data_IF_723577548242
#
_entry.id   IF_723577548242
#
_cell.length_a   1.000
_cell.length_b   1.000
_cell.length_c   1.000
_cell.angle_alpha   90.00
_cell.angle_beta   90.00
_cell.angle_gamma   90.00
#
_symmetry.space_group_name_H-M   'P 1'
#
loop_
_entity.id
_entity.type
_entity.pdbx_description
1 polymer ?
#
# COMPACT_ATOMS: atom_id res chain seq x y z
N UNK A 1 -21.07 -7.72 0.21
CA UNK A 1 -21.28 -6.22 -0.02
C UNK A 1 -19.80 -5.68 -0.96
N UNK A 2 -20.25 -5.18 -2.25
CA UNK A 2 -19.08 -4.41 -2.96
C UNK A 2 -19.24 -3.32 -2.55
N UNK A 3 -17.87 -2.56 -2.56
CA UNK A 3 -17.50 -1.23 -1.44
C UNK A 3 -16.92 -0.45 -2.75
N UNK A 4 -17.54 0.93 -3.15
CA UNK A 4 -16.58 1.31 -4.07
C UNK A 4 -16.06 2.08 -3.37
N UNK A 5 -14.22 2.14 -3.78
CA UNK A 5 -13.45 2.93 -3.68
C UNK A 5 -12.79 4.18 -5.10
N UNK A 6 -13.17 5.12 -4.44
CA UNK A 6 -12.37 6.02 -5.73
C UNK A 6 -10.88 6.10 -5.26
N UNK A 7 -9.89 6.06 -6.44
CA UNK A 7 -9.24 5.67 -6.67
C UNK A 7 -8.39 6.62 -7.77
N UNK A 8 -6.87 7.31 -7.31
CA UNK A 8 -6.51 8.68 -8.34
C UNK A 8 -4.89 7.49 -8.38
N UNK A 9 -4.75 7.34 -9.75
CA UNK A 9 -3.29 7.23 -9.94
C UNK A 9 -2.31 8.96 -10.56
N UNK A 10 -1.35 8.53 -9.26
CA UNK A 10 -0.45 9.84 -9.24
C UNK A 10 0.39 9.72 -10.68
N UNK A 11 1.27 10.69 -10.98
CA UNK A 11 1.86 10.84 -12.36
C UNK A 11 3.37 9.67 -12.10
N UNK A 12 3.99 9.43 -10.91
CA UNK A 12 5.02 8.84 -10.55
C UNK A 12 4.69 7.01 -10.20
N UNK A 13 2.75 6.93 -10.15
CA UNK A 13 2.22 5.44 -10.47
C UNK A 13 1.53 5.25 -12.22
N UNK A 14 2.02 6.23 -12.81
CA UNK A 14 1.52 6.04 -14.00
C UNK A 14 2.20 4.66 -14.66
N UNK A 15 1.42 3.57 -15.05
CA UNK A 15 2.35 2.66 -15.43
C UNK A 15 1.95 1.48 -15.05
N UNK A 16 1.83 1.68 -14.08
CA UNK A 16 1.72 0.19 -13.05
C UNK A 16 0.11 0.12 -12.87
N UNK A 17 -0.02 -1.29 -12.67
CA UNK A 17 -1.45 -1.83 -12.76
C UNK A 17 -1.56 -1.19 -11.59
N UNK A 18 -3.06 -0.99 -11.43
CA UNK A 18 -3.99 -1.01 -10.51
C UNK A 18 -4.03 -2.31 -9.24
N UNK A 19 -3.77 -1.94 -7.77
CA UNK A 19 -4.06 -3.37 -6.98
C UNK A 19 -5.68 -3.82 -7.49
N UNK A 20 -5.58 -5.13 -7.46
CA UNK A 20 -6.64 -6.41 -7.79
C UNK A 20 -6.25 -7.20 -6.71
N UNK A 21 -7.75 -7.61 -6.23
CA UNK A 21 -7.54 -8.99 -5.74
C UNK A 21 -7.32 -10.30 -6.44
N UNK A 22 -6.72 -11.11 -6.27
CA UNK A 22 -5.44 -11.72 -6.73
C UNK A 22 -6.53 -13.28 -6.98
N UNK A 23 -7.19 -13.33 -6.43
CA UNK A 23 -8.37 -14.79 -6.12
C UNK A 23 -9.89 -14.34 -5.20
N UNK A 24 -10.59 -14.69 -5.79
CA UNK A 24 -12.34 -14.55 -5.14
C UNK A 24 -12.07 -14.60 -3.77
N UNK A 25 -11.31 -15.35 -3.33
CA UNK A 25 -11.17 -15.73 -1.52
C UNK A 25 -10.13 -14.34 -1.11
N UNK A 26 -9.60 -13.45 -1.66
CA UNK A 26 -8.64 -12.65 -1.23
C UNK A 26 -9.18 -11.52 -0.89
N UNK A 27 -8.74 -11.48 0.90
CA UNK A 27 -8.97 -10.31 2.23
C UNK A 27 -8.67 -9.20 1.73
N UNK A 28 -7.40 -9.20 0.92
CA UNK A 28 -6.27 -8.03 0.51
C UNK A 28 -5.72 -7.62 -0.67
N UNK A 29 -5.43 -6.88 -1.22
CA UNK A 29 -4.69 -6.38 -2.66
C UNK A 29 -3.22 -6.36 -2.36
N UNK A 30 -2.58 -6.75 -3.17
CA UNK A 30 -0.83 -6.08 -3.07
C UNK A 30 -0.80 -4.51 -3.76
N UNK A 31 -0.05 -3.90 -3.04
CA UNK A 31 0.16 -2.50 -3.29
C UNK A 31 1.74 -2.36 -4.02
N UNK A 32 1.69 -1.82 -4.68
CA UNK A 32 3.36 -2.16 -5.71
C UNK A 32 4.16 -0.18 -5.44
N UNK A 33 5.50 -0.43 -5.46
CA UNK A 33 6.51 0.48 -5.15
C UNK A 33 6.22 1.21 -6.01
N UNK A 34 5.96 2.55 -5.84
CA UNK A 34 5.98 3.27 -7.10
C UNK A 34 7.14 4.57 -7.17
N UNK A 35 7.89 3.51 -6.79
CA UNK A 35 9.81 4.40 -7.01
C UNK A 35 10.08 4.37 -7.86
N UNK A 36 11.08 5.59 -8.81
CA UNK A 36 11.55 5.93 -9.97
C UNK A 36 12.83 4.89 -9.92
N UNK A 37 13.59 4.69 -8.88
CA UNK A 37 14.98 3.91 -8.93
C UNK A 37 14.43 2.96 -7.88
N UNK A 38 15.66 1.65 -7.88
CA UNK A 38 15.91 0.48 -6.85
C UNK A 38 16.22 0.88 -5.65
N UNK A 39 15.17 0.95 -4.68
CA UNK A 39 15.51 1.58 -3.31
C UNK A 39 16.00 0.31 -2.73
N UNK A 40 17.49 0.10 -2.22
CA UNK A 40 17.96 -0.47 -1.43
C UNK A 40 17.66 -0.02 0.04
N UNK A 41 17.50 -1.20 0.76
CA UNK A 41 16.75 -0.75 2.39
C UNK A 41 18.11 -2.14 3.11
N UNK A 42 18.62 -0.75 4.19
CA UNK A 42 20.10 -1.92 4.71
C UNK A 42 18.80 -2.25 6.33
N UNK A 43 20.16 -3.75 7.01
CA UNK A 43 19.39 -4.00 8.15
C UNK A 43 18.98 -2.75 9.23
N UNK A 44 18.17 -2.67 9.97
CA UNK A 44 17.29 -1.69 10.49
C UNK A 44 16.91 -0.15 10.14
N UNK A 45 17.32 0.28 8.64
CA UNK A 45 17.07 0.97 8.00
C UNK A 45 15.42 1.36 7.90
N UNK A 46 14.95 2.30 8.19
CA UNK A 46 13.76 2.46 7.32
C UNK A 46 13.48 3.56 5.93
N UNK A 47 12.22 3.58 5.39
CA UNK A 47 12.16 3.69 3.75
C UNK A 47 10.82 3.96 4.22
N UNK A 48 9.81 5.26 3.71
CA UNK A 48 8.63 5.71 2.82
C UNK A 48 8.65 5.44 1.44
N UNK A 49 8.04 4.09 1.48
CA UNK A 49 7.38 3.65 0.05
C UNK A 49 6.27 4.44 -0.56
N UNK A 50 6.76 5.09 -1.81
CA UNK A 50 5.33 5.70 -2.28
C UNK A 50 4.23 4.83 -3.44
N UNK A 51 3.26 4.23 -3.29
CA UNK A 51 2.59 3.55 -3.61
C UNK A 51 1.91 4.51 -5.42
N UNK A 52 2.28 5.47 -5.68
CA UNK A 52 1.41 6.14 -6.64
C UNK A 52 0.24 6.28 -6.75
N UNK A 53 -0.42 6.41 -5.66
CA UNK A 53 -2.18 6.04 -5.65
C UNK A 53 -2.80 6.41 -4.89
N UNK A 54 -3.60 7.90 -4.67
CA UNK A 54 -4.39 7.79 -3.61
C UNK A 54 -5.86 7.69 -3.60
N UNK A 55 -6.64 7.43 -2.62
CA UNK A 55 -7.81 6.43 -2.31
C UNK A 55 -8.65 7.77 -1.70
N UNK A 56 -10.34 7.58 -1.92
CA UNK A 56 -11.29 7.81 -0.86
C UNK A 56 -12.00 7.11 -0.79
N UNK A 57 -12.10 6.75 0.59
CA UNK A 57 -13.03 5.97 1.44
C UNK A 57 -14.35 6.59 1.37
N UNK A 58 -15.45 5.62 1.56
CA UNK A 58 -16.67 6.56 1.87
C UNK A 58 -16.14 6.65 3.38
N UNK A 59 -17.59 7.52 3.82
CA UNK A 59 -17.78 7.29 5.43
C UNK A 59 -17.90 6.15 5.99
N UNK A 60 -17.98 6.02 7.28
CA UNK A 60 -17.78 4.81 8.17
C UNK A 60 -16.62 3.66 7.80
N UNK A 61 -15.91 3.64 6.78
CA UNK A 61 -15.18 2.88 6.50
C UNK A 61 -13.14 2.96 6.65
N UNK A 62 -12.49 2.09 6.67
CA UNK A 62 -10.91 2.49 6.89
C UNK A 62 -10.79 1.51 5.93
N UNK A 63 -9.02 1.68 5.04
CA UNK A 63 -8.56 0.68 4.89
C UNK A 63 -7.28 0.39 5.62
N UNK A 64 -6.88 -0.81 5.77
CA UNK A 64 -5.40 -1.00 6.22
C UNK A 64 -4.41 -1.40 5.39
N UNK A 65 -2.84 -0.51 5.76
CA UNK A 65 -1.53 -1.47 5.39
C UNK A 65 -1.29 -2.38 5.92
N UNK A 66 -0.87 -3.58 5.32
CA UNK A 66 -0.48 -4.88 6.49
C UNK A 66 0.54 -5.51 5.54
N UNK A 67 1.94 -5.71 6.24
CA UNK A 67 3.20 -7.01 6.13
C UNK A 67 2.35 -8.10 5.16
N UNK A 68 3.53 -8.12 3.83
CA UNK A 68 3.02 -9.09 2.71
C UNK A 68 4.12 -10.41 4.35
N UNK A 69 3.42 -11.72 4.31
CA UNK A 69 3.85 -12.81 4.56
C UNK A 69 4.94 -13.41 4.72
N UNK A 70 5.02 -13.29 2.87
CA UNK A 70 6.40 -13.88 2.47
C UNK A 70 7.61 -13.15 2.81
N UNK A 71 7.13 -11.39 2.54
CA UNK A 71 8.49 -10.86 2.56
C UNK A 71 8.98 -10.56 3.86
N UNK A 72 7.93 -10.70 5.18
CA UNK A 72 8.35 -10.74 6.54
C UNK A 72 9.26 -11.62 6.60
N UNK A 73 8.71 -13.26 6.59
CA UNK A 73 9.52 -14.48 6.87
C UNK A 73 10.81 -14.40 6.22
N UNK A 74 10.58 -14.00 4.61
CA UNK A 74 12.34 -14.47 3.72
C UNK A 74 13.14 -13.71 3.84
N UNK A 75 12.91 -12.22 3.99
CA UNK A 75 13.69 -10.78 4.16
C UNK A 75 13.68 -9.93 5.52
N UNK A 76 12.81 -10.55 6.61
CA UNK A 76 12.60 -9.76 7.24
C UNK A 76 11.72 -8.14 7.13
N UNK A 77 11.46 -8.02 6.32
CA UNK A 77 10.45 -6.58 5.51
C UNK A 77 9.05 -6.76 6.29
N UNK A 78 9.00 -5.42 6.88
CA UNK A 78 7.81 -5.48 7.42
C UNK A 78 7.54 -3.94 7.22
N UNK A 79 5.86 -3.63 7.11
CA UNK A 79 5.15 -2.51 7.48
C UNK A 79 5.43 -1.93 8.93
N UNK A 80 6.04 -0.94 9.07
CA UNK A 80 6.80 -0.43 10.83
C UNK A 80 5.35 0.30 11.59
N UNK A 81 4.42 0.79 10.84
CA UNK A 81 3.08 0.98 11.26
C UNK A 81 2.08 0.26 11.45
N UNK A 82 2.46 -1.20 10.63
CA UNK A 82 1.20 -1.74 10.86
C UNK A 82 0.35 -2.17 11.78
N UNK A 83 -1.08 -2.73 11.79
CA UNK A 83 -1.57 -2.27 10.50
C UNK A 83 -1.51 -0.67 10.13
N UNK A 84 -1.31 -0.08 9.09
CA UNK A 84 -1.10 1.44 9.04
C UNK A 84 -2.35 1.57 8.28
N UNK A 85 -3.57 2.15 9.50
CA UNK A 85 -4.30 2.81 8.99
C UNK A 85 -4.70 4.07 7.91
N UNK A 86 -5.83 3.79 7.18
CA UNK A 86 -6.27 4.90 6.20
C UNK A 86 -7.86 5.36 6.51
N UNK A 87 -7.68 6.54 6.85
CA UNK A 87 -8.87 7.11 7.65
C UNK A 87 -9.77 7.49 6.13
N UNK A 88 -11.02 7.56 6.09
CA UNK A 88 -12.05 8.17 5.31
C UNK A 88 -12.16 9.72 4.35
N UNK A 89 -11.50 10.35 5.15
CA UNK A 89 -11.03 11.77 5.24
C UNK A 89 -9.64 11.78 4.26
N UNK A 90 -9.16 11.06 4.37
CA UNK A 90 -7.35 11.04 4.05
C UNK A 90 -7.51 10.80 2.34
N UNK A 91 -6.82 12.40 1.97
CA UNK A 91 -6.68 12.22 0.41
C UNK A 91 -5.37 11.98 -0.20
N UNK A 92 -4.50 12.11 0.54
CA UNK A 92 -2.80 12.03 0.63
C UNK A 92 -2.72 10.76 -0.66
N UNK A 93 -1.40 10.58 -0.68
CA UNK A 93 -0.99 9.53 -1.60
C UNK A 93 -0.73 8.33 -0.18
N UNK A 94 -1.38 7.15 -0.57
CA UNK A 94 -0.76 6.21 0.40
C UNK A 94 0.40 5.90 0.14
N UNK A 95 1.30 6.03 1.27
CA UNK A 95 2.86 5.62 1.33
C UNK A 95 2.97 4.74 2.60
N UNK A 96 3.87 3.78 2.09
CA UNK A 96 4.03 2.49 2.74
C UNK A 96 6.03 2.50 3.75
N UNK A 97 5.45 2.74 4.81
CA UNK A 97 7.00 3.17 5.93
C UNK A 97 7.72 1.27 6.04
N UNK A 98 8.25 1.16 5.52
CA UNK A 98 9.13 -0.08 5.39
C UNK A 98 10.47 -0.09 6.07
N UNK A 99 10.80 -1.22 7.30
CA UNK A 99 11.77 -1.44 8.06
C UNK A 99 12.29 -2.95 7.72
#
# INVERSE_FOLDING_TARGET
MALDVAVVVLPHGQGLPLPVYTTEGSAGLDLRAAVAEPLTLAPGARAVVPTGIALALPPGFEAQVRPRSGLAVSHGITVLNAPGTIDADYRGEVQVPLI
#
